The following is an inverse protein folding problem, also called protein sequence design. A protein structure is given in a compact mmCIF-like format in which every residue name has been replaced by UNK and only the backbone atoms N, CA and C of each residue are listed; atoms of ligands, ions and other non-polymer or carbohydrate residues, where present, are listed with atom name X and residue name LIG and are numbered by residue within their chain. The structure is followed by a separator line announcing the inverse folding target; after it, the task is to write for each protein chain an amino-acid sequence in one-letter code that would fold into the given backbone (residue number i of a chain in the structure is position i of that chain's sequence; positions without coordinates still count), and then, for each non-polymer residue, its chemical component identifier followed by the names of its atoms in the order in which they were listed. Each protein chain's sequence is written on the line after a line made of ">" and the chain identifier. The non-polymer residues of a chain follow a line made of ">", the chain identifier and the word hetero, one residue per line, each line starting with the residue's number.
data_IF_717204459603
#
_entry.id   IF_717204459603
#
_cell.length_a   1.000
_cell.length_b   1.000
_cell.length_c   1.000
_cell.angle_alpha   90.00
_cell.angle_beta   90.00
_cell.angle_gamma   90.00
#
_symmetry.space_group_name_H-M   'P 1'
#
loop_
_entity.id
_entity.type
_entity.pdbx_description
1 polymer ?
#
# COMPACT_ATOMS: atom_id res chain seq x y z
N UNK A 1 -3.11 2.18 17.32
CA UNK A 1 -3.15 1.49 16.09
C UNK A 1 -2.30 3.34 15.17
N UNK A 2 -1.52 2.95 14.02
CA UNK A 2 -1.10 3.95 13.71
C UNK A 2 -2.09 5.12 13.12
N UNK A 3 -1.57 6.43 12.91
CA UNK A 3 -2.60 7.02 12.33
C UNK A 3 -2.62 6.52 10.89
N UNK A 4 -4.16 7.24 10.44
CA UNK A 4 -4.32 7.22 9.07
C UNK A 4 -4.68 8.45 8.82
N UNK A 5 -4.00 9.08 6.92
CA UNK A 5 -4.08 10.16 6.82
C UNK A 5 -4.31 10.65 4.95
N UNK A 6 -4.82 11.27 4.38
CA UNK A 6 -4.38 11.52 2.36
C UNK A 6 -3.72 12.55 2.47
N UNK A 7 -2.61 12.26 1.67
CA UNK A 7 -1.49 13.25 1.35
C UNK A 7 -1.62 13.19 -0.73
N UNK A 8 -1.02 13.93 -0.96
CA UNK A 8 -1.04 15.12 -2.08
C UNK A 8 0.33 14.90 -2.64
N UNK A 9 1.17 14.54 -1.97
CA UNK A 9 2.22 14.91 -2.26
C UNK A 9 3.21 13.44 -2.95
N UNK A 10 2.59 12.42 -3.29
CA UNK A 10 2.91 10.65 -3.63
C UNK A 10 3.70 11.35 -4.49
N UNK A 11 4.31 10.56 -5.63
CA UNK A 11 4.93 10.49 -6.80
C UNK A 11 3.50 9.76 -7.59
N UNK A 12 3.56 9.88 -9.07
CA UNK A 12 2.74 9.28 -9.51
C UNK A 12 2.53 7.33 -9.54
N UNK A 13 3.33 6.90 -9.06
CA UNK A 13 3.35 5.36 -8.97
C UNK A 13 2.75 4.60 -7.41
N UNK A 14 2.99 5.60 -6.42
CA UNK A 14 2.94 5.44 -5.11
C UNK A 14 1.32 5.67 -4.38
N UNK A 15 0.79 4.71 -4.14
CA UNK A 15 -0.75 4.85 -3.92
C UNK A 15 -0.68 4.94 -2.37
N UNK A 16 0.38 4.49 -1.65
CA UNK A 16 0.37 4.18 -0.12
C UNK A 16 1.62 4.53 0.81
N UNK A 17 2.31 5.06 2.18
CA UNK A 17 3.23 5.03 2.78
C UNK A 17 3.07 4.69 4.04
N UNK A 18 3.53 3.91 4.42
CA UNK A 18 3.76 3.65 6.29
C UNK A 18 4.95 4.51 6.60
N UNK A 19 4.70 5.77 7.36
CA UNK A 19 6.23 6.47 8.15
C UNK A 19 5.97 5.56 9.25
N UNK A 20 7.11 4.88 9.40
CA UNK A 20 7.96 4.53 11.02
C UNK A 20 8.32 5.47 11.90
N UNK A 21 8.86 6.21 11.64
CA UNK A 21 8.88 7.34 12.67
C UNK A 21 7.63 8.29 13.21
N UNK A 22 6.69 8.51 12.48
CA UNK A 22 5.39 8.97 12.59
C UNK A 22 4.17 8.34 13.38
N UNK A 23 4.73 6.74 13.22
CA UNK A 23 3.83 5.73 13.29
C UNK A 23 2.06 6.19 12.26
N UNK A 24 2.49 6.41 11.24
CA UNK A 24 1.77 6.97 9.96
C UNK A 24 1.51 6.56 8.82
N UNK A 25 0.59 5.83 8.60
CA UNK A 25 0.22 5.13 6.99
C UNK A 25 -0.67 6.11 6.33
N UNK A 26 -0.20 6.90 5.23
CA UNK A 26 -0.67 8.09 4.57
C UNK A 26 -1.05 7.31 3.34
N UNK A 27 -2.40 7.39 2.37
CA UNK A 27 -2.71 7.14 1.32
C UNK A 27 -3.13 8.10 0.14
N UNK A 28 -3.03 8.10 -0.40
CA UNK A 28 -2.94 8.93 -1.72
C UNK A 28 -4.57 9.59 -2.16
N UNK A 29 -4.82 10.81 -1.85
CA UNK A 29 -5.65 11.53 -2.15
C UNK A 29 -6.03 11.36 -3.67
N UNK A 30 -5.35 10.83 -4.18
CA UNK A 30 -6.00 10.24 -5.99
C UNK A 30 -7.16 8.59 -5.27
N UNK A 31 -6.97 7.98 -4.54
CA UNK A 31 -7.76 7.03 -4.01
C UNK A 31 -8.74 7.46 -3.24
N UNK A 32 -9.30 9.05 -2.97
CA UNK A 32 -10.52 9.55 -2.00
C UNK A 32 -11.91 9.79 -3.02
N UNK A 33 -11.82 8.64 -3.56
CA UNK A 33 -12.91 9.44 -4.72
C UNK A 33 -14.64 8.50 -4.71
N UNK A 34 -15.47 8.76 -4.92
CA UNK A 34 -16.04 7.83 -5.22
C UNK A 34 -16.02 6.52 -6.14
N UNK A 35 -16.04 6.87 -7.12
CA UNK A 35 -15.20 6.25 -8.54
C UNK A 35 -13.85 4.52 -7.90
N UNK A 36 -13.40 4.94 -6.71
CA UNK A 36 -12.69 4.34 -6.22
C UNK A 36 -13.24 3.46 -5.52
N UNK A 37 -13.42 1.54 -5.58
CA UNK A 37 -14.19 0.96 -4.65
C UNK A 37 -13.13 0.70 -3.53
N UNK A 38 -14.06 0.80 -2.11
CA UNK A 38 -13.69 1.08 -1.08
C UNK A 38 -12.78 -0.11 -0.81
N UNK A 39 -12.71 -1.39 -1.70
CA UNK A 39 -12.09 -2.75 -1.25
C UNK A 39 -10.46 -2.30 -1.73
N UNK A 40 -9.89 -1.05 -2.79
CA UNK A 40 -9.11 -0.94 -3.17
C UNK A 40 -8.14 -0.08 -1.91
N UNK A 41 -9.23 0.56 -1.55
CA UNK A 41 -8.66 1.57 -0.14
C UNK A 41 -8.15 0.62 0.75
N UNK A 42 -8.83 0.15 1.09
CA UNK A 42 -8.50 -0.92 2.26
C UNK A 42 -7.47 -2.13 1.86
N UNK A 43 -7.62 -2.57 0.94
CA UNK A 43 -5.52 -2.90 0.13
C UNK A 43 -5.13 -2.20 0.18
N UNK A 44 -4.82 -1.27 -0.03
CA UNK A 44 -3.89 -0.11 0.37
C UNK A 44 -3.12 0.11 1.80
N UNK A 45 -4.45 0.27 2.36
CA UNK A 45 -4.12 0.63 3.73
C UNK A 45 -3.44 -0.92 4.54
N UNK A 46 -4.16 -1.94 4.20
CA UNK A 46 -3.63 -3.40 4.40
C UNK A 46 -2.31 -3.47 4.13
N UNK A 47 -1.68 -2.88 2.73
CA UNK A 47 0.00 -3.13 2.35
C UNK A 47 0.79 -2.03 3.07
N UNK A 48 0.34 -1.29 3.26
CA UNK A 48 1.28 0.01 4.25
C UNK A 48 1.11 -0.79 5.79
N UNK A 49 0.15 -1.73 6.66
CA UNK A 49 0.45 -2.33 7.51
C UNK A 49 1.07 -3.15 7.52
N UNK A 50 0.96 -4.19 6.44
CA UNK A 50 2.30 -4.66 6.17
C UNK A 50 3.63 -4.41 6.34
N UNK A 51 3.90 -3.69 5.98
CA UNK A 51 5.07 -2.94 6.22
C UNK A 51 5.77 -2.58 7.51
N UNK A 52 4.53 -2.12 8.57
CA UNK A 52 4.62 -2.17 9.85
C UNK A 52 5.14 -3.45 10.58
N UNK A 53 3.75 -4.23 9.84
CA UNK A 53 3.96 -5.40 10.73
C UNK A 53 5.33 -6.66 10.13
N UNK A 54 5.72 -6.40 8.84
CA UNK A 54 6.45 -7.20 8.24
C UNK A 54 8.02 -6.19 8.14
N UNK A 55 8.81 -5.78 9.46
CA UNK A 55 10.38 -5.40 8.72
C UNK A 55 10.94 -6.27 7.51
N UNK A 56 11.26 -5.31 6.43
CA UNK A 56 11.71 -5.55 5.41
C UNK A 56 13.54 -6.05 5.61
N UNK A 57 13.59 -7.39 4.72
CA UNK A 57 14.76 -8.26 5.35
C UNK A 57 15.69 -7.40 4.08
N UNK A 58 16.65 -7.47 5.27
CA UNK A 58 18.81 -7.17 4.66
C UNK A 58 19.09 -8.45 3.53
N UNK A 59 18.95 -7.91 2.32
CA UNK A 59 19.94 -9.46 1.84
C UNK A 59 20.97 -8.92 0.92
N UNK A 60 22.48 -8.76 0.57
CA UNK A 60 23.49 -8.29 -0.10
C UNK A 60 23.52 -6.82 0.48
N UNK A 61 23.40 -6.55 1.58
CA UNK A 61 23.32 -4.88 2.13
C UNK A 61 22.31 -4.03 1.38
N UNK A 62 21.26 -4.24 0.79
CA UNK A 62 20.19 -3.59 0.44
C UNK A 62 18.91 -4.28 1.70
N UNK A 63 18.08 -3.71 1.57
CA UNK A 63 16.86 -3.54 2.43
C UNK A 63 15.38 -4.16 1.06
N UNK A 64 15.22 -4.93 1.36
CA UNK A 64 13.51 -5.69 0.61
C UNK A 64 12.69 -5.56 1.39
N UNK A 65 11.67 -4.86 1.28
CA UNK A 65 10.59 -4.58 1.67
C UNK A 65 9.51 -5.60 1.15
N UNK A 66 9.66 -5.70 -0.16
CA UNK A 66 8.90 -6.73 -0.99
C UNK A 66 8.97 -8.20 -0.94
N UNK A 67 9.21 -9.10 0.44
CA UNK A 67 9.77 -10.01 0.21
C UNK A 67 8.84 -11.38 -0.15
N UNK A 68 9.30 -12.91 -0.30
CA UNK A 68 8.33 -13.60 -0.43
C UNK A 68 7.61 -13.65 0.55
N UNK A 69 7.40 -13.99 1.65
CA UNK A 69 6.84 -13.27 2.65
C UNK A 69 5.76 -12.32 2.97
N UNK A 70 5.99 -11.35 2.54
CA UNK A 70 5.29 -10.32 2.47
C UNK A 70 3.99 -9.92 1.16
N UNK A 71 4.38 -10.79 -0.02
CA UNK A 71 3.81 -11.15 -1.29
C UNK A 71 2.57 -11.56 -0.74
N UNK A 72 2.86 -13.18 -0.01
CA UNK A 72 2.28 -14.09 0.49
C UNK A 72 1.06 -13.63 1.67
N UNK A 73 1.40 -12.81 2.48
CA UNK A 73 0.19 -12.10 3.20
C UNK A 73 -0.30 -11.19 2.34
N UNK A 74 0.19 -10.03 1.64
CA UNK A 74 -0.91 -9.56 1.09
C UNK A 74 -1.86 -10.11 0.27
N UNK A 75 -1.63 -11.41 -0.52
CA UNK A 75 -2.50 -12.53 -1.22
C UNK A 75 -3.65 -13.15 -0.48
N UNK A 76 -3.44 -13.23 1.25
CA UNK A 76 -4.46 -13.31 1.81
C UNK A 76 -5.13 -12.34 2.06
N UNK A 77 -5.18 -11.12 1.79
CA UNK A 77 -6.69 -10.08 1.46
C UNK A 77 -7.43 -10.70 0.49
N UNK A 78 -8.62 -10.64 0.93
CA UNK A 78 -9.91 -12.01 0.13
C UNK A 78 -10.01 -10.70 -0.96
N UNK A 79 -9.68 -9.96 -1.32
CA UNK A 79 -9.98 -8.70 -2.65
C UNK A 79 -8.55 -8.81 -3.25
N UNK A 80 -7.65 -9.34 -3.27
CA UNK A 80 -6.12 -9.28 -3.62
C UNK A 80 -6.19 -8.68 -5.29
N UNK A 81 -6.64 -9.87 -5.95
CA UNK A 81 -6.69 -9.75 -7.29
C UNK A 81 -7.11 -8.84 -8.08
N UNK A 82 -8.68 -8.50 -7.09
CA UNK A 82 -9.52 -6.56 -8.06
C UNK A 82 -9.03 -5.92 -7.69
N UNK A 83 -8.69 -5.81 -6.18
CA UNK A 83 -7.76 -4.90 -6.12
C UNK A 83 -6.44 -4.21 -6.57
N UNK A 84 -5.47 -4.99 -7.32
CA UNK A 84 -4.25 -5.06 -7.47
C UNK A 84 -4.38 -4.91 -9.22
N UNK A 85 -5.95 -5.55 -9.99
CA UNK A 85 -6.06 -5.04 -11.54
C UNK A 85 -6.79 -3.63 -11.43
N UNK A 86 -7.02 -2.72 -10.17
CA UNK A 86 -7.78 -1.84 -10.25
C UNK A 86 -6.05 -0.90 -10.03
N UNK A 87 -5.40 -1.22 -9.39
CA UNK A 87 -4.45 -0.12 -8.75
C UNK A 87 -3.59 -0.12 -10.34
N UNK A 88 -3.41 -1.08 -10.87
CA UNK A 88 -2.37 -1.49 -12.38
C UNK A 88 -3.28 -0.34 -13.36
N UNK A 89 -4.45 -0.47 -13.17
CA UNK A 89 -5.07 -0.05 -14.44
C UNK A 89 -4.95 1.53 -14.00
N UNK A 90 -5.25 1.97 -12.70
CA UNK A 90 -5.29 3.54 -12.07
C UNK A 90 -3.69 4.22 -12.48
N UNK A 91 -2.78 3.35 -12.22
CA UNK A 91 -1.58 3.86 -12.05
C UNK A 91 -1.15 3.97 -14.10
N UNK A 92 -1.60 3.52 -14.41
CA UNK A 92 -1.47 3.45 -16.76
C UNK A 92 -2.68 4.44 -16.69
N UNK A 93 -3.38 5.28 -15.98
CA UNK A 93 -4.35 6.18 -16.86
C UNK A 93 -3.85 7.65 -16.35
N UNK A 94 -2.79 7.59 -15.66
CA UNK A 94 -2.58 8.80 -14.80
C UNK A 94 -1.53 9.17 -15.90
#
# INVERSE_FOLDING_TARGET
>A
PPRLCWSRTFASQTFGHYDRVADTVMISASLDSRRVPLYVVDFVVYHELLHRKLAGEWRRGRKIDHTSRFRHEERLFGRYEPADAFLKKLARAR
#
